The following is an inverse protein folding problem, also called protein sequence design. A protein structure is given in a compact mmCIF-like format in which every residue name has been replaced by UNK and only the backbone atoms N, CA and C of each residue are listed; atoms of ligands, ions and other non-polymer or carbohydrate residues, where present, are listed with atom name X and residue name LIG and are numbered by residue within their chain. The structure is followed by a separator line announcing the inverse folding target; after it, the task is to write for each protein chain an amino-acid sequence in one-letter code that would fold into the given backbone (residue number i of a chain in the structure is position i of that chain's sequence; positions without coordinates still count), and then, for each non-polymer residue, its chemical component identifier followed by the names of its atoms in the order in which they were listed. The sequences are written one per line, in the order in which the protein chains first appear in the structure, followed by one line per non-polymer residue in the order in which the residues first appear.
data_IF_507020356282
#
_entry.id   IF_507020356282
#
_cell.length_a   1.000
_cell.length_b   1.000
_cell.length_c   1.000
_cell.angle_alpha   90.00
_cell.angle_beta   90.00
_cell.angle_gamma   90.00
#
_symmetry.space_group_name_H-M   'P 1'
#
loop_
_entity.id
_entity.type
_entity.pdbx_description
1 polymer ?
#
# COMPACT_ATOMS: atom_id res chain seq x y z
N UNK A 1 16.84 -10.72 -8.13
CA UNK A 1 15.40 -11.90 -8.39
C UNK A 1 14.60 -10.28 -8.48
N UNK A 2 13.45 -10.47 -9.24
CA UNK A 2 12.45 -9.54 -9.21
C UNK A 2 11.13 -10.51 -8.14
N UNK A 3 10.89 -9.89 -7.15
CA UNK A 3 10.04 -11.25 -6.28
C UNK A 3 8.64 -10.34 -6.69
N UNK A 4 7.88 -9.46 -7.54
CA UNK A 4 6.89 -9.46 -8.61
C UNK A 4 7.39 -9.08 -10.00
N UNK A 5 6.38 -9.47 -10.61
CA UNK A 5 6.38 -9.65 -11.92
C UNK A 5 4.77 -9.29 -11.88
N UNK A 6 4.75 -8.05 -13.06
CA UNK A 6 3.04 -7.73 -13.71
C UNK A 6 3.53 -8.01 -14.74
N UNK A 7 2.54 -8.58 -15.85
CA UNK A 7 2.59 -8.25 -17.05
C UNK A 7 1.27 -8.71 -17.83
N UNK A 8 1.30 -7.33 -18.80
CA UNK A 8 0.12 -6.98 -19.58
C UNK A 8 -1.33 -7.03 -18.89
N UNK A 9 -1.06 -6.35 -17.23
CA UNK A 9 -2.57 -6.47 -16.58
C UNK A 9 -3.23 -5.48 -17.41
N UNK A 10 -4.85 -5.98 -17.43
CA UNK A 10 -5.99 -4.87 -17.72
C UNK A 10 -6.90 -5.41 -16.97
N UNK A 11 -7.94 -4.55 -16.93
CA UNK A 11 -8.73 -4.23 -16.13
C UNK A 11 -10.27 -3.31 -16.79
N UNK A 12 -10.96 -3.68 -17.12
CA UNK A 12 -12.28 -3.30 -17.09
C UNK A 12 -13.71 -3.61 -16.53
N UNK A 13 -14.76 -2.81 -16.18
CA UNK A 13 -15.65 -2.72 -15.31
C UNK A 13 -16.79 -2.55 -16.22
N UNK A 14 -17.71 -3.00 -16.76
CA UNK A 14 -18.62 -3.22 -18.16
C UNK A 14 -17.83 -2.50 -19.08
N UNK A 15 -18.21 -1.34 -19.74
CA UNK A 15 -17.44 -0.84 -20.53
C UNK A 15 -15.92 0.29 -20.66
N UNK A 16 -15.86 0.55 -19.43
CA UNK A 16 -14.88 1.11 -19.15
C UNK A 16 -13.65 0.54 -19.03
N UNK A 17 -12.58 1.00 -19.74
CA UNK A 17 -10.85 0.54 -19.05
C UNK A 17 -10.23 1.27 -17.64
N UNK A 18 -9.93 0.91 -17.24
CA UNK A 18 -9.63 1.28 -15.85
C UNK A 18 -8.32 0.68 -15.97
N UNK A 19 -7.74 0.27 -16.82
CA UNK A 19 -5.91 -0.50 -16.61
C UNK A 19 -6.27 -1.32 -18.12
N UNK A 20 -5.04 -0.36 -18.52
CA UNK A 20 -4.90 -0.66 -20.46
C UNK A 20 -3.67 -1.36 -20.47
N UNK A 21 -2.93 -2.57 -20.25
CA UNK A 21 -1.79 -3.14 -20.63
C UNK A 21 -0.60 -2.43 -19.55
N UNK A 22 -0.53 -3.09 -18.26
CA UNK A 22 0.43 -2.27 -17.20
C UNK A 22 1.36 -3.17 -16.82
N UNK A 23 2.31 -3.21 -17.02
CA UNK A 23 3.79 -4.28 -17.23
C UNK A 23 4.46 -3.36 -15.89
N UNK A 24 5.01 -4.06 -15.19
CA UNK A 24 5.96 -3.83 -14.28
C UNK A 24 6.75 -4.46 -13.36
N UNK A 25 7.94 -4.79 -12.80
CA UNK A 25 8.95 -5.24 -11.94
C UNK A 25 9.12 -4.75 -10.82
N UNK A 26 9.56 -5.38 -9.49
CA UNK A 26 9.86 -4.64 -8.40
C UNK A 26 10.87 -5.86 -7.51
N UNK A 27 12.01 -5.45 -7.09
CA UNK A 27 12.85 -6.33 -6.56
C UNK A 27 12.97 -6.74 -5.06
N UNK A 28 12.71 -7.77 -4.29
CA UNK A 28 12.55 -7.96 -2.52
C UNK A 28 13.69 -6.61 -2.12
N UNK A 29 13.03 -6.22 -0.79
CA UNK A 29 13.27 -5.77 0.07
C UNK A 29 13.31 -3.83 -0.22
N UNK A 30 12.23 -3.70 -1.42
CA UNK A 30 12.25 -2.33 -2.37
C UNK A 30 11.26 -2.04 -2.00
N UNK A 31 11.19 -0.13 -1.95
CA UNK A 31 9.83 0.17 -2.04
C UNK A 31 9.24 1.05 -2.94
N UNK A 32 8.13 0.59 -3.87
CA UNK A 32 7.78 1.19 -5.08
C UNK A 32 6.76 2.26 -5.05
N UNK A 33 6.90 3.49 -5.59
CA UNK A 33 5.82 4.32 -4.96
C UNK A 33 4.77 4.60 -6.49
N UNK A 34 3.64 4.49 -6.22
CA UNK A 34 2.84 4.68 -7.58
C UNK A 34 1.74 5.63 -7.70
N UNK A 35 2.35 6.49 -8.25
CA UNK A 35 1.72 8.28 -8.26
C UNK A 35 0.76 8.37 -9.27
N UNK A 36 -0.19 9.41 -9.89
CA UNK A 36 -1.10 9.97 -10.90
C UNK A 36 -2.51 10.35 -10.20
N UNK A 37 -2.85 11.04 -11.29
CA UNK A 37 -4.46 11.68 -11.17
C UNK A 37 -5.46 11.01 -10.41
N UNK A 38 -6.26 11.30 -9.69
CA UNK A 38 -7.67 10.49 -9.89
C UNK A 38 -8.39 10.18 -10.49
N UNK A 39 -8.67 8.80 -10.65
CA UNK A 39 -8.94 7.80 -11.43
C UNK A 39 -8.38 7.18 -12.43
N UNK A 40 -6.82 7.35 -12.02
CA UNK A 40 -6.14 6.86 -13.19
C UNK A 40 -5.55 5.03 -13.18
N UNK A 41 -6.36 4.54 -12.65
CA UNK A 41 -6.48 3.27 -12.06
C UNK A 41 -5.23 2.58 -11.02
N UNK A 42 -5.02 3.17 -9.91
CA UNK A 42 -3.96 2.84 -9.03
C UNK A 42 -4.46 2.41 -7.91
N UNK A 43 -5.65 2.68 -7.19
CA UNK A 43 -6.16 1.63 -6.52
C UNK A 43 -6.57 0.26 -7.04
N UNK A 44 -7.29 0.45 -8.69
CA UNK A 44 -7.81 -0.47 -9.27
C UNK A 44 -6.81 -1.61 -9.27
N UNK A 45 -5.42 -1.02 -9.93
CA UNK A 45 -3.97 -2.18 -9.61
C UNK A 45 -4.04 -2.61 -8.47
N UNK A 46 -3.47 -1.75 -7.77
CA UNK A 46 -3.39 -2.37 -5.97
C UNK A 46 -4.44 -3.59 -5.75
N UNK A 47 -5.73 -3.41 -5.53
CA UNK A 47 -7.03 -4.42 -6.05
C UNK A 47 -6.90 -5.65 -6.84
N UNK A 48 -5.94 -5.57 -7.63
CA UNK A 48 -5.89 -6.82 -8.90
C UNK A 48 -4.67 -7.48 -8.28
N UNK A 49 -3.38 -6.53 -7.62
CA UNK A 49 -2.56 -7.60 -6.95
C UNK A 49 -2.98 -8.21 -5.97
N UNK A 50 -3.41 -7.66 -5.02
CA UNK A 50 -4.14 -8.45 -3.81
C UNK A 50 -5.28 -9.22 -3.69
N UNK A 51 -5.57 -9.35 -5.50
CA UNK A 51 -6.77 -10.84 -5.69
C UNK A 51 -8.38 -9.80 -4.76
N UNK A 52 -8.53 -8.91 -4.85
CA UNK A 52 -9.72 -8.22 -3.87
C UNK A 52 -10.89 -7.45 -5.96
N UNK A 53 -9.92 -7.59 -7.11
CA UNK A 53 -10.91 -7.52 -8.33
C UNK A 53 -9.62 -8.39 -9.45
N UNK A 54 -10.47 -9.41 -9.75
CA UNK A 54 -9.87 -9.80 -10.71
C UNK A 54 -9.30 -9.25 -11.99
N UNK A 55 -8.22 -9.17 -12.42
CA UNK A 55 -7.94 -9.05 -13.90
C UNK A 55 -8.39 -9.34 -14.78
N UNK A 56 -9.26 -9.15 -16.05
CA UNK A 56 -9.60 -9.38 -17.09
C UNK A 56 -8.30 -10.00 -18.29
N UNK A 57 -7.32 -9.62 -18.26
CA UNK A 57 -6.10 -10.45 -19.02
C UNK A 57 -4.26 -10.10 -17.92
N UNK A 58 -3.43 -10.46 -18.58
CA UNK A 58 -2.13 -10.47 -18.12
C UNK A 58 -2.18 -11.48 -16.89
N UNK A 59 -0.65 -11.43 -16.56
CA UNK A 59 -0.03 -12.35 -15.24
C UNK A 59 0.16 -11.37 -14.30
N UNK A 60 0.10 -12.34 -13.22
CA UNK A 60 0.86 -11.75 -11.59
C UNK A 60 1.96 -13.03 -11.38
N UNK A 61 2.98 -12.78 -10.83
CA UNK A 61 4.24 -13.53 -10.71
C UNK A 61 4.53 -12.83 -9.01
N UNK A 62 4.70 -13.66 -8.18
CA UNK A 62 5.48 -13.49 -7.07
C UNK A 62 6.23 -14.70 -6.47
N UNK A 63 6.95 -14.03 -5.94
CA UNK A 63 8.76 -15.37 -5.75
C UNK A 63 8.66 -16.32 -7.05
N UNK A 64 8.59 -16.07 -8.63
CA UNK A 64 8.78 -17.32 -9.04
C UNK A 64 7.47 -17.62 -9.68
N UNK A 65 6.38 -17.77 -8.14
CA UNK A 65 5.17 -18.32 -8.54
C UNK A 65 4.25 -17.42 -9.43
N UNK A 66 3.39 -18.04 -10.43
CA UNK A 66 2.36 -17.53 -11.40
C UNK A 66 1.08 -18.17 -10.31
N UNK A 67 0.73 -16.76 -9.80
CA UNK A 67 -0.51 -16.57 -8.93
C UNK A 67 -1.51 -16.35 -9.66
N UNK A 68 -1.36 -15.49 -10.66
CA UNK A 68 -2.31 -15.29 -11.51
C UNK A 68 -2.32 -15.30 -13.30
N UNK A 69 -3.10 -16.08 -14.04
CA UNK A 69 -2.63 -16.04 -15.84
C UNK A 69 -4.31 -15.96 -16.09
N UNK A 70 -4.33 -15.00 -16.87
CA UNK A 70 -5.49 -14.71 -17.51
C UNK A 70 -6.19 -16.23 -18.64
N UNK A 71 -4.58 -16.33 -19.00
CA UNK A 71 -4.95 -17.20 -20.22
C UNK A 71 -5.55 -18.99 -19.83
N UNK A 72 -5.08 -19.24 -18.69
CA UNK A 72 -5.21 -20.55 -17.72
C UNK A 72 -6.20 -20.71 -16.45
N UNK A 73 -7.04 -19.15 -16.73
CA UNK A 73 -7.83 -18.95 -14.93
C UNK A 73 -9.36 -19.40 -15.18
N UNK A 74 -9.69 -20.38 -14.43
CA UNK A 74 -10.75 -20.79 -14.10
C UNK A 74 -11.30 -20.23 -13.09
N UNK A 75 -12.78 -20.90 -12.78
CA UNK A 75 -12.98 -20.32 -11.32
C UNK A 75 -12.55 -21.29 -10.35
N UNK A 76 -11.76 -20.15 -9.56
CA UNK A 76 -10.70 -20.53 -8.00
C UNK A 76 -11.72 -21.06 -7.45
N UNK A 77 -10.89 -21.91 -6.42
CA UNK A 77 -11.53 -21.78 -4.87
C UNK A 77 -11.31 -21.07 -3.90
N UNK A 78 -12.01 -20.29 -2.99
CA UNK A 78 -12.45 -19.85 -2.52
C UNK A 78 -10.70 -20.15 -1.09
N UNK A 79 -10.64 -21.03 -1.21
CA UNK A 79 -9.25 -21.85 -0.29
C UNK A 79 -7.78 -21.49 -0.88
N UNK A 80 -7.84 -21.26 -2.36
CA UNK A 80 -6.86 -20.90 -3.16
C UNK A 80 -6.41 -19.44 -3.59
N UNK A 81 -7.31 -18.92 -3.60
CA UNK A 81 -7.79 -17.51 -3.52
C UNK A 81 -7.03 -16.70 -1.99
N UNK A 82 -7.47 -17.28 -0.75
CA UNK A 82 -7.17 -17.15 0.12
C UNK A 82 -5.13 -17.34 0.56
N UNK A 83 -5.25 -18.49 -0.16
CA UNK A 83 -3.73 -18.73 0.28
C UNK A 83 -3.02 -17.29 -1.05
N UNK A 84 -3.15 -17.12 -2.47
CA UNK A 84 -2.75 -16.31 -2.52
C UNK A 84 -3.17 -14.82 -2.15
N UNK A 85 -4.02 -13.93 -1.45
CA UNK A 85 -4.10 -13.30 -0.69
C UNK A 85 -2.87 -12.98 0.59
N UNK A 86 -2.24 -13.76 1.38
CA UNK A 86 -1.43 -14.47 1.82
C UNK A 86 0.06 -13.49 1.51
N UNK A 87 0.43 -13.54 -0.40
CA UNK A 87 1.65 -12.89 -0.28
C UNK A 87 1.54 -11.42 0.22
N UNK A 88 0.17 -10.64 -0.15
CA UNK A 88 0.00 -9.31 0.11
C UNK A 88 -0.53 -8.58 1.43
N UNK A 89 -0.01 -8.12 2.27
CA UNK A 89 -0.72 -7.21 3.01
C UNK A 89 -1.34 -5.92 2.83
N UNK A 90 -2.50 -5.44 3.44
CA UNK A 90 -3.46 -4.38 2.55
C UNK A 90 -3.55 -3.03 3.48
N UNK A 91 -2.70 -2.24 3.46
CA UNK A 91 -3.25 -1.17 4.28
C UNK A 91 -4.00 -0.35 2.94
N UNK A 92 -5.44 -0.08 4.08
CA UNK A 92 -6.57 0.73 3.52
C UNK A 92 -6.51 2.47 3.42
N UNK A 93 -6.61 3.57 2.60
CA UNK A 93 -7.61 4.36 2.93
C UNK A 93 -8.03 4.80 3.76
N UNK A 94 -9.58 3.81 4.11
CA UNK A 94 -9.67 4.11 5.50
C UNK A 94 -9.50 3.08 6.33
N UNK A 95 -9.49 3.35 7.24
CA UNK A 95 -8.39 2.31 8.26
C UNK A 95 -9.18 0.86 8.69
N UNK A 96 -10.51 0.44 8.09
CA UNK A 96 -11.10 -0.70 7.90
C UNK A 96 -11.13 -1.36 9.38
N UNK A 97 -10.77 -1.22 10.58
CA UNK A 97 -10.75 -1.98 12.24
C UNK A 97 -12.00 -2.50 12.46
N UNK A 98 -11.73 -3.56 12.79
CA UNK A 98 -13.40 -4.12 13.46
C UNK A 98 -13.50 -3.31 14.75
N UNK A 99 -14.69 -2.60 14.16
CA UNK A 99 -15.24 -1.55 15.77
C UNK A 99 -15.18 -2.60 17.11
N UNK A 100 -15.69 -3.42 16.99
CA UNK A 100 -16.15 -4.44 18.41
C UNK A 100 -14.41 -4.87 18.97
N UNK A 101 -13.28 -4.72 17.86
CA UNK A 101 -12.43 -5.35 18.66
C UNK A 101 -11.08 -4.40 18.70
N UNK A 102 -10.32 -4.85 20.01
CA UNK A 102 -9.52 -3.89 20.24
C UNK A 102 -8.29 -3.71 19.30
N UNK A 103 -7.16 -2.53 19.66
CA UNK A 103 -6.29 -2.69 18.52
C UNK A 103 -5.42 -4.43 18.37
N UNK A 104 -5.36 -4.86 19.83
CA UNK A 104 -4.15 -5.83 19.62
C UNK A 104 -5.45 -7.02 19.22
N UNK A 105 -6.54 -7.27 19.68
CA UNK A 105 -7.50 -7.79 18.53
C UNK A 105 -7.72 -7.74 16.90
N UNK A 106 -7.74 -6.49 16.68
CA UNK A 106 -7.60 -6.23 15.20
C UNK A 106 -6.66 -7.03 14.52
N UNK A 107 -4.83 -6.78 15.30
CA UNK A 107 -4.02 -7.55 14.79
C UNK A 107 -3.73 -8.84 14.99
N UNK A 108 -4.29 -9.45 15.62
CA UNK A 108 -4.32 -10.80 16.19
C UNK A 108 -5.39 -12.10 15.34
N UNK A 109 -6.35 -11.31 15.36
CA UNK A 109 -7.37 -11.98 14.57
C UNK A 109 -7.32 -13.11 13.38
N UNK A 110 -6.12 -12.33 12.45
CA UNK A 110 -6.20 -13.17 11.18
C UNK A 110 -4.91 -14.19 11.11
N UNK A 111 -4.17 -13.72 12.36
CA UNK A 111 -3.36 -15.31 12.62
C UNK A 111 -4.04 -16.24 13.55
N UNK A 112 -4.82 -15.93 14.37
CA UNK A 112 -5.47 -16.68 15.55
C UNK A 112 -6.68 -17.81 14.26
N UNK A 113 -7.27 -16.76 12.99
CA UNK A 113 -8.09 -17.37 12.28
C UNK A 113 -6.69 -18.50 11.64
N UNK A 114 -6.09 -18.48 10.99
CA UNK A 114 -5.57 -19.39 10.60
C UNK A 114 -4.91 -20.61 11.20
N UNK A 115 -4.29 -20.23 12.57
CA UNK A 115 -3.57 -20.92 13.27
C UNK A 115 -5.04 -22.01 13.71
N UNK A 116 -6.02 -21.93 13.34
CA UNK A 116 -7.10 -23.44 14.01
C UNK A 116 -7.16 -23.66 12.55
N UNK A 117 -6.90 -23.71 11.56
CA UNK A 117 -6.35 -24.66 10.52
C UNK A 117 -4.99 -25.44 10.42
N UNK A 118 -4.11 -25.34 11.76
CA UNK A 118 -3.32 -26.14 11.72
C UNK A 118 -3.60 -27.47 12.26
N UNK A 119 -2.61 -28.51 11.89
CA UNK A 119 -3.31 -29.94 12.54
C UNK A 119 -2.40 -29.89 14.43
N UNK A 120 -1.90 -28.98 14.82
CA UNK A 120 -1.40 -28.86 15.98
C UNK A 120 -2.16 -28.21 16.87
N UNK A 121 -3.30 -27.28 16.21
CA UNK A 121 -3.72 -26.68 17.00
C UNK A 121 -4.54 -26.96 18.18
N UNK A 122 -5.47 -27.88 18.03
CA UNK A 122 -6.25 -28.35 19.34
C UNK A 122 -5.11 -29.24 20.11
N UNK A 123 -3.82 -29.48 19.99
CA UNK A 123 -3.17 -30.33 21.18
C UNK A 123 -2.22 -28.69 21.56
N UNK A 124 -1.73 -27.84 21.33
CA UNK A 124 -0.93 -26.59 22.12
C UNK A 124 -1.69 -25.62 21.45
N UNK A 125 -3.17 -25.29 21.56
CA UNK A 125 -4.15 -24.01 21.52
C UNK A 125 -3.37 -22.67 22.27
N UNK A 126 -3.40 -23.01 23.65
CA UNK A 126 -2.88 -22.21 25.02
C UNK A 126 -1.56 -21.74 24.33
N UNK A 127 -0.81 -22.18 23.77
CA UNK A 127 0.52 -22.11 23.14
C UNK A 127 0.56 -21.50 22.25
N UNK A 128 -0.27 -21.58 21.35
CA UNK A 128 0.12 -21.12 19.75
C UNK A 128 -0.88 -19.59 20.37
N UNK A 129 -1.78 -19.68 20.90
CA UNK A 129 -2.78 -18.01 21.33
C UNK A 129 -1.49 -17.33 21.75
N UNK A 130 -0.79 -17.83 22.67
CA UNK A 130 -0.15 -17.13 23.59
C UNK A 130 0.83 -16.55 22.75
N UNK A 131 1.57 -17.37 21.80
CA UNK A 131 2.55 -16.70 20.62
C UNK A 131 1.85 -15.61 19.83
N UNK A 132 0.69 -16.14 19.60
CA UNK A 132 -0.07 -15.07 18.26
C UNK A 132 -0.17 -14.16 19.38
N UNK A 133 -0.23 -13.68 20.22
CA UNK A 133 -1.00 -12.68 21.75
C UNK A 133 0.62 -11.88 21.42
N UNK A 134 1.51 -12.32 21.82
CA UNK A 134 2.91 -11.75 21.96
C UNK A 134 3.40 -10.93 21.13
N UNK A 135 3.27 -11.59 20.10
CA UNK A 135 3.73 -11.26 18.52
C UNK A 135 2.82 -10.39 18.04
N UNK A 136 1.36 -10.12 18.45
CA UNK A 136 0.86 -8.60 18.06
C UNK A 136 1.00 -7.66 19.10
N UNK A 137 1.44 -7.83 20.21
CA UNK A 137 1.64 -6.67 20.80
C UNK A 137 2.94 -6.29 21.02
N UNK A 138 4.06 -6.99 20.44
CA UNK A 138 5.33 -6.45 19.48
C UNK A 138 5.52 -5.49 18.57
N UNK A 139 4.32 -6.16 17.61
CA UNK A 139 3.92 -5.03 16.64
C UNK A 139 3.10 -4.00 16.74
N UNK A 140 2.50 -4.20 18.16
CA UNK A 140 1.85 -2.87 18.61
C UNK A 140 2.88 -1.52 19.40
N UNK A 141 3.81 -2.18 19.66
CA UNK A 141 5.29 -1.68 20.66
C UNK A 141 6.20 -0.96 19.67
N UNK A 142 6.28 -1.88 18.51
CA UNK A 142 7.18 -0.83 16.88
C UNK A 142 6.36 0.14 16.30
N UNK A 143 4.94 -0.26 16.50
CA UNK A 143 3.88 1.03 15.87
C UNK A 143 4.02 2.17 16.94
N UNK A 144 4.76 2.07 18.01
CA UNK A 144 4.45 3.24 18.90
C UNK A 144 3.42 3.16 19.70
N UNK A 145 2.30 2.10 20.03
CA UNK A 145 0.97 1.85 20.79
C UNK A 145 0.87 0.91 21.55
N UNK A 146 1.96 0.86 22.47
CA UNK A 146 2.33 -0.16 23.64
C UNK A 146 0.97 0.00 25.05
N UNK A 147 0.87 1.25 25.09
CA UNK A 147 0.12 1.58 26.12
C UNK A 147 -2.00 2.06 25.43
N UNK A 148 -1.85 1.18 23.73
CA UNK A 148 -3.39 1.57 23.30
C UNK A 148 -3.92 -0.02 23.04
N UNK A 149 -3.00 -1.19 23.35
CA UNK A 149 -3.21 -2.40 23.44
C UNK A 149 -4.57 -2.60 23.16
N UNK A 150 -5.55 -2.59 24.37
CA UNK A 150 -6.60 -2.63 25.14
C UNK A 150 -7.90 -1.78 24.64
N UNK A 151 -7.54 -0.43 23.74
CA UNK A 151 -8.52 0.31 23.03
C UNK A 151 -9.06 -0.09 21.95
N UNK A 152 -10.16 0.25 21.87
CA UNK A 152 -11.11 0.24 20.43
C UNK A 152 -10.96 1.61 19.58
N UNK A 153 -11.37 1.17 18.42
CA UNK A 153 -11.34 1.90 17.51
C UNK A 153 -11.68 3.22 17.54
N UNK A 154 -12.51 3.58 18.41
CA UNK A 154 -12.85 5.11 18.47
C UNK A 154 -12.85 5.74 19.70
N UNK A 155 -11.45 5.23 20.77
CA UNK A 155 -10.57 5.77 21.20
C UNK A 155 -9.54 6.07 20.89
N UNK A 156 -9.11 5.79 19.90
CA UNK A 156 -7.99 6.34 18.52
C UNK A 156 -7.89 7.32 17.97
N UNK A 157 -7.28 8.01 17.74
CA UNK A 157 -6.57 9.24 16.44
C UNK A 157 -6.58 8.53 15.53
N UNK A 158 -7.12 9.15 14.32
CA UNK A 158 -6.86 8.28 12.70
C UNK A 158 -5.76 8.05 12.58
N UNK A 159 -4.03 8.99 13.19
CA UNK A 159 -3.24 8.11 13.24
C UNK A 159 -2.89 6.55 13.94
N UNK A 160 -3.60 6.75 14.73
CA UNK A 160 -3.48 5.63 15.42
C UNK A 160 -4.28 4.40 14.98
N UNK A 161 -5.39 4.18 14.42
CA UNK A 161 -6.07 3.87 14.04
C UNK A 161 -5.45 3.17 12.60
N UNK A 162 -4.56 3.96 11.95
CA UNK A 162 -3.92 3.99 10.74
C UNK A 162 -2.46 2.42 11.06
N UNK A 163 -2.14 3.23 12.26
CA UNK A 163 -0.85 2.30 12.58
C UNK A 163 -1.37 1.13 13.30
N UNK A 164 -2.30 0.74 13.70
CA UNK A 164 -3.58 -0.43 14.08
C UNK A 164 -3.26 -1.20 12.42
N UNK A 165 -3.76 -0.55 11.96
CA UNK A 165 -3.88 -1.01 10.69
C UNK A 165 -2.61 -1.80 9.93
N UNK A 166 -1.71 -0.86 9.84
CA UNK A 166 -0.25 -1.36 9.03
C UNK A 166 -0.23 -2.66 10.39
N UNK A 167 -0.10 -2.42 11.72
CA UNK A 167 0.60 -3.75 12.54
C UNK A 167 -0.21 -4.68 11.76
N UNK A 168 -1.72 -4.79 11.80
CA UNK A 168 -2.44 -5.82 11.32
C UNK A 168 -2.20 -6.67 9.50
N UNK A 169 -1.33 -6.05 8.86
CA UNK A 169 -1.07 -6.26 7.82
C UNK A 169 0.36 -6.48 7.72
N UNK A 170 1.12 -6.29 8.61
CA UNK A 170 2.36 -6.86 9.07
C UNK A 170 2.08 -8.47 9.93
N UNK A 171 1.34 -8.41 10.66
CA UNK A 171 1.08 -9.88 11.27
C UNK A 171 1.00 -10.99 10.15
N UNK A 172 0.47 -11.06 9.24
CA UNK A 172 0.45 -12.26 8.34
C UNK A 172 1.73 -12.36 7.88
N UNK A 173 2.84 -11.24 8.02
CA UNK A 173 3.86 -11.85 7.59
C UNK A 173 3.86 -12.19 6.06
N UNK A 174 3.37 -10.58 5.53
CA UNK A 174 3.19 -11.02 4.05
C UNK A 174 4.41 -10.53 3.11
N UNK A 175 4.53 -11.58 2.13
CA UNK A 175 5.44 -10.90 0.94
C UNK A 175 5.81 -9.42 0.30
N UNK A 176 4.72 -8.84 0.28
CA UNK A 176 4.44 -7.48 -0.24
C UNK A 176 3.58 -6.54 0.58
N UNK A 177 4.15 -5.23 1.29
CA UNK A 177 2.83 -4.72 2.07
C UNK A 177 2.65 -3.84 0.91
N UNK A 178 1.28 -3.52 0.74
CA UNK A 178 0.62 -2.93 0.12
C UNK A 178 -0.19 -1.29 0.50
N UNK A 179 0.02 -0.41 0.21
CA UNK A 179 -0.28 0.74 0.96
C UNK A 179 -1.70 1.42 -0.16
N UNK A 180 -2.68 2.03 0.14
CA UNK A 180 -3.45 2.62 -0.80
C UNK A 180 -3.95 3.56 -0.47
N UNK A 181 -3.23 5.19 -0.26
CA UNK A 181 -3.20 6.33 0.02
C UNK A 181 -3.86 6.39 1.40
N UNK A 182 -2.82 5.67 2.17
CA UNK A 182 -2.25 5.46 3.64
C UNK A 182 -2.70 6.59 4.65
N UNK A 183 -2.66 7.92 4.18
CA UNK A 183 -2.87 9.61 4.70
C UNK A 183 -3.78 10.40 4.32
N UNK A 184 -4.85 9.96 3.18
CA UNK A 184 -5.55 11.03 2.60
C UNK A 184 -6.71 11.09 3.68
N UNK A 185 -7.28 10.11 4.95
CA UNK A 185 -8.20 10.34 5.95
C UNK A 185 -7.65 10.69 7.05
N UNK A 186 -6.51 11.15 7.26
CA UNK A 186 -6.12 11.84 8.18
C UNK A 186 -5.67 13.81 8.24
N UNK A 187 -5.78 13.93 9.08
CA UNK A 187 -4.98 15.31 9.69
C UNK A 187 -3.86 15.77 9.31
N UNK A 188 -3.42 16.85 8.41
CA UNK A 188 -2.32 17.18 8.41
C UNK A 188 -1.45 16.96 9.43
N UNK A 189 -1.91 17.07 10.61
CA UNK A 189 -0.67 16.93 12.19
C UNK A 189 -0.34 15.38 12.37
N UNK A 190 -1.42 14.63 11.79
CA UNK A 190 -0.98 13.09 12.09
C UNK A 190 -0.52 12.71 10.90
N UNK A 191 -0.77 13.23 9.31
CA UNK A 191 -0.08 12.21 8.53
C UNK A 191 1.69 12.18 8.38
N UNK A 192 1.94 12.52 9.38
CA UNK A 192 3.44 13.05 9.44
C UNK A 192 4.36 11.77 10.11
N UNK A 193 3.39 11.32 11.17
CA UNK A 193 3.37 10.06 12.21
C UNK A 193 3.12 8.63 11.45
N UNK A 194 2.81 8.89 10.70
CA UNK A 194 1.98 7.40 9.74
C UNK A 194 3.29 7.33 8.70
N UNK A 195 3.76 8.71 7.93
CA UNK A 195 4.24 8.74 7.15
C UNK A 195 6.03 8.40 7.23
N UNK A 196 6.32 8.83 8.68
CA UNK A 196 7.28 7.97 9.80
C UNK A 196 7.74 6.46 10.10
N UNK A 197 6.28 6.14 10.35
CA UNK A 197 5.90 4.71 10.44
C UNK A 197 6.89 3.71 9.03
N UNK A 198 5.89 4.57 7.88
CA UNK A 198 5.99 3.80 6.46
C UNK A 198 8.13 3.87 6.41
N UNK A 199 8.24 5.09 6.46
CA UNK A 199 9.53 5.51 6.07
C UNK A 199 10.58 3.87 6.55
N UNK A 200 10.31 4.32 8.15
CA UNK A 200 11.32 3.60 9.19
C UNK A 200 10.88 1.61 8.74
N UNK A 201 9.60 1.47 7.87
CA UNK A 201 9.61 -0.47 7.23
C UNK A 201 10.61 -0.09 5.89
N UNK A 202 10.54 0.85 5.13
CA UNK A 202 11.52 1.40 3.80
C UNK A 202 12.64 0.63 4.45
N UNK A 203 13.31 1.38 5.36
CA UNK A 203 14.83 1.55 6.19
C UNK A 203 15.20 -0.15 6.59
N UNK A 204 13.99 -0.48 7.24
CA UNK A 204 14.03 -1.89 7.28
C UNK A 204 14.04 -2.92 6.06
N UNK A 205 13.99 -2.49 4.84
CA UNK A 205 14.14 -3.36 3.67
C UNK A 205 13.12 -4.21 4.03
N UNK A 206 11.69 -3.74 3.86
CA UNK A 206 10.48 -4.40 3.63
C UNK A 206 9.94 -4.07 2.57
N UNK A 207 9.64 -4.96 1.50
CA UNK A 207 9.07 -5.04 0.14
C UNK A 207 7.71 -3.92 0.16
N UNK A 208 7.92 -3.14 -0.68
CA UNK A 208 6.02 -2.54 -0.51
C UNK A 208 5.85 -1.43 -1.48
N UNK A 209 4.61 -1.76 -1.52
CA UNK A 209 3.91 -0.83 -3.00
C UNK A 209 3.22 0.31 -2.38
N UNK A 210 3.78 1.38 -2.50
CA UNK A 210 2.59 2.81 -1.87
C UNK A 210 2.16 3.92 -2.81
N UNK A 211 0.57 3.46 -3.30
CA UNK A 211 0.02 4.21 -4.25
C UNK A 211 -0.01 5.41 -3.03
N UNK A 212 0.39 7.11 -3.47
CA UNK A 212 0.05 8.18 -2.93
C UNK A 212 0.44 9.30 -3.48
N UNK A 213 -0.16 9.98 -2.60
CA UNK A 213 -0.16 12.01 -3.47
C UNK A 213 0.57 12.71 -2.76
N UNK A 214 1.61 12.07 -2.06
CA UNK A 214 2.58 12.46 -1.02
C UNK A 214 4.02 12.57 -2.01
N UNK A 215 4.19 13.63 -2.71
CA UNK A 215 5.59 13.89 -3.40
C UNK A 215 6.79 13.52 -2.99
N UNK A 216 6.86 14.55 -2.35
CA UNK A 216 8.56 15.09 -1.79
C UNK A 216 8.03 12.92 -0.89
N UNK A 217 7.35 12.58 0.42
CA UNK A 217 7.59 11.50 0.48
C UNK A 217 7.95 9.90 -0.20
N UNK A 218 7.08 10.27 -1.88
CA UNK A 218 7.53 9.27 -2.41
C UNK A 218 9.16 9.61 -2.87
N UNK A 219 9.37 10.53 -3.15
CA UNK A 219 10.90 10.84 -3.52
C UNK A 219 11.78 10.49 -3.10
N UNK A 220 11.38 10.29 -1.79
CA UNK A 220 12.67 10.64 -0.78
C UNK A 220 12.39 8.82 0.16
N UNK A 221 11.64 8.11 -0.29
CA UNK A 221 11.05 6.90 0.22
C UNK A 221 11.55 5.82 -0.65
N UNK A 222 11.07 5.95 -1.77
CA UNK A 222 10.84 4.71 -2.60
C UNK A 222 11.93 4.52 -3.54
N UNK A 223 12.62 3.51 -3.94
CA UNK A 223 13.78 2.70 -4.47
C UNK A 223 12.94 2.82 -6.45
N UNK A 224 11.77 3.11 -6.96
CA UNK A 224 11.37 3.16 -8.07
C UNK A 224 10.47 3.60 -7.62
N UNK A 225 9.48 4.69 -8.89
CA UNK A 225 8.62 4.95 -8.74
C UNK A 225 8.03 5.01 -10.26
N UNK A 226 6.58 4.88 -10.32
CA UNK A 226 5.60 4.43 -11.56
C UNK A 226 4.48 6.13 -11.48
N UNK A 227 4.20 6.40 -12.89
CA UNK A 227 3.51 7.72 -13.19
C UNK A 227 2.43 6.69 -13.50
N UNK A 228 1.59 7.01 -13.25
CA UNK A 228 -0.09 6.59 -13.98
C UNK A 228 -0.97 7.58 -14.58
N UNK A 229 -1.60 7.23 -15.92
CA UNK A 229 -2.85 8.70 -15.89
C UNK A 229 -3.94 7.31 -16.74
N UNK A 230 -4.67 7.82 -16.83
CA UNK A 230 -5.94 7.07 -18.07
C UNK A 230 -5.43 5.71 -18.36
N UNK A 231 -5.00 5.06 -17.44
CA UNK A 231 -5.25 3.85 -17.01
C UNK A 231 -3.74 2.91 -17.54
N UNK A 232 -2.53 3.32 -18.07
CA UNK A 232 -1.74 3.55 -18.39
C UNK A 232 -0.28 3.86 -17.48
N UNK A 233 0.98 3.02 -17.27
CA UNK A 233 2.11 3.67 -16.91
C UNK A 233 2.67 4.87 -18.55
N UNK A 234 2.77 5.71 -17.70
CA UNK A 234 3.32 7.11 -18.25
C UNK A 234 5.05 6.91 -18.01
N UNK A 235 5.05 6.81 -16.69
CA UNK A 235 6.97 7.22 -16.56
C UNK A 235 6.83 6.28 -15.61
N UNK A 236 8.15 5.67 -15.78
CA UNK A 236 8.78 4.75 -14.60
C UNK A 236 10.23 4.94 -14.41
N UNK A 237 10.95 4.94 -13.14
CA UNK A 237 12.35 4.57 -12.80
C UNK A 237 12.80 5.68 -11.58
N UNK A 238 13.80 6.09 -11.30
CA UNK A 238 14.09 6.73 -10.27
C UNK A 238 12.76 7.50 -9.79
N UNK A 239 12.85 7.42 -8.72
CA UNK A 239 11.82 8.96 -8.10
C UNK A 239 12.91 10.12 -8.04
N UNK A 240 13.78 10.77 -7.87
CA UNK A 240 14.33 11.82 -8.33
C UNK A 240 14.67 12.37 -9.75
N UNK A 241 14.01 11.24 -10.35
CA UNK A 241 14.23 11.39 -12.46
C UNK A 241 12.80 11.74 -12.21
N UNK A 242 12.19 10.67 -12.24
CA UNK A 242 10.74 11.32 -12.36
C UNK A 242 9.95 12.21 -11.41
N UNK A 243 10.23 12.72 -10.52
CA UNK A 243 9.82 13.64 -10.43
C UNK A 243 10.56 15.07 -10.39
N UNK A 244 11.60 15.33 -10.05
CA UNK A 244 12.93 16.42 -10.30
C UNK A 244 12.66 16.94 -11.77
N UNK A 245 13.29 15.77 -12.69
CA UNK A 245 13.31 15.76 -13.78
C UNK A 245 12.64 15.08 -14.88
N UNK A 246 11.04 14.87 -14.83
CA UNK A 246 10.50 14.07 -15.81
C UNK A 246 10.54 14.17 -17.43
N UNK A 247 10.95 13.14 -17.97
CA UNK A 247 10.96 13.10 -19.35
C UNK A 247 9.63 12.88 -19.74
N UNK A 248 8.36 12.85 -19.64
CA UNK A 248 7.01 12.63 -20.38
C UNK A 248 6.58 13.98 -19.64
N UNK A 249 5.91 14.92 -21.16
CA UNK A 249 5.27 15.67 -20.76
C UNK A 249 3.67 16.10 -19.53
N UNK A 250 2.97 14.90 -19.77
CA UNK A 250 2.39 14.36 -18.76
C UNK A 250 2.54 14.37 -17.84
N UNK A 251 3.81 13.56 -17.46
CA UNK A 251 4.16 13.87 -15.74
C UNK A 251 4.41 15.52 -15.71
N UNK A 252 5.30 16.20 -16.45
CA UNK A 252 5.17 17.29 -16.27
C UNK A 252 4.35 18.31 -16.07
N UNK A 253 3.54 17.86 -16.58
CA UNK A 253 2.08 18.44 -16.09
C UNK A 253 1.10 17.99 -14.23
N UNK A 254 1.19 17.05 -14.46
CA UNK A 254 0.77 16.70 -13.50
C UNK A 254 1.29 17.02 -12.07
N UNK A 255 2.74 17.08 -11.75
CA UNK A 255 3.70 17.53 -11.19
C UNK A 255 3.70 19.33 -11.01
N UNK A 256 3.21 19.92 -11.58
CA UNK A 256 3.23 21.49 -12.10
C UNK A 256 1.75 21.30 -11.09
N UNK A 257 1.37 20.40 -10.53
CA UNK A 257 0.13 21.21 -9.71
C UNK A 257 0.53 20.86 -7.97
N UNK A 258 1.57 19.90 -8.31
CA UNK A 258 2.00 19.97 -6.69
C UNK A 258 3.36 20.98 -6.33
N UNK A 259 3.98 21.35 -7.60
CA UNK A 259 5.20 22.48 -7.19
C UNK A 259 4.81 23.20 -6.01
N UNK A 260 5.65 23.73 -5.20
CA UNK A 260 5.00 24.90 -4.39
C UNK A 260 5.01 26.31 -4.71
N UNK A 261 3.72 26.51 -4.86
CA UNK A 261 3.42 28.12 -5.74
C UNK A 261 4.71 29.06 -4.99
N UNK A 262 5.97 28.99 -5.87
CA UNK A 262 6.54 30.23 -5.45
C UNK A 262 6.22 31.46 -5.29
N UNK A 263 6.19 32.09 -4.22
CA UNK A 263 5.90 33.34 -3.93
C UNK A 263 6.54 34.52 -4.88
N UNK A 264 6.49 34.44 -6.21
CA UNK A 264 7.34 35.54 -7.26
C UNK A 264 6.58 36.64 -7.43
N UNK A 265 5.41 36.40 -7.11
CA UNK A 265 4.11 37.75 -7.69
C UNK A 265 4.32 39.49 -6.96
N UNK A 266 5.11 39.29 -6.13
CA UNK A 266 4.93 40.21 -4.71
C UNK A 266 5.95 41.66 -5.28
N UNK A 267 6.45 41.56 -6.29
CA UNK A 267 7.42 43.33 -6.37
C UNK A 267 7.21 43.26 -7.60
N UNK A 268 5.90 44.15 -7.72
CA UNK A 268 5.66 45.20 -9.19
C UNK A 268 4.51 46.46 -8.92
N UNK A 269 4.22 46.54 -7.27
CA UNK A 269 3.60 47.86 -7.47
C UNK A 269 4.04 48.31 -6.53
N UNK A 270 5.39 48.96 -6.16
CA UNK A 270 6.06 50.36 -5.47
C UNK A 270 6.85 51.26 -6.20
N UNK A 271 6.36 51.92 -7.10
CA UNK A 271 6.84 53.20 -7.59
C UNK A 271 6.06 53.73 -9.11
N UNK A 272 5.70 54.51 -8.31
CA UNK A 272 5.38 56.01 -8.78
C UNK A 272 4.03 56.76 -8.12
N UNK A 273 4.92 57.52 -7.24
CA UNK A 273 4.39 58.78 -7.19
C UNK A 273 5.78 59.48 -6.99
N UNK A 274 5.86 60.33 -7.61
CA UNK A 274 6.43 61.60 -7.55
C UNK A 274 6.03 62.56 -9.56
#
# INVERSE_FOLDING_TARGET
MAILEVSHIEKHFGKTNVLKDVSFSMEEGTALAIIGSSGSGKTTLLRCLNFLERPNSGTITVNGETLFDAASAGAEKDAELRKKRLHFGMVFQSFNLFPQYTALQNVTLAEQLLAQERPDFKADKKKILEEIDAHGRQLLERMGLAERMDHYPHQLSGGQQQRVAIARALALKPDILCFDEPTSALDPELTGEVLKVIRTLAEQKTTMIIVTHEMAFARDVADQLIFMDGGVIVEQGDPHQVIDNPKEERTKQFLTRYAPVSYTHLRAHETRRH
#
